data_IF_484273040309
#
_entry.id   IF_484273040309
#
_cell.length_a   1.000
_cell.length_b   1.000
_cell.length_c   1.000
_cell.angle_alpha   90.00
_cell.angle_beta   90.00
_cell.angle_gamma   90.00
#
_symmetry.space_group_name_H-M   'P 1'
#
loop_
_entity.id
_entity.type
_entity.pdbx_description
1 polymer ?
#
# COMPACT_ATOMS: atom_id res chain seq x y z
N UNK A 1 9.27 9.97 -7.72
CA UNK A 1 8.08 10.05 -8.25
C UNK A 1 7.36 8.66 -6.78
N UNK A 2 6.19 8.96 -6.75
CA UNK A 2 5.45 8.20 -6.08
C UNK A 2 5.45 6.85 -6.70
N UNK A 3 5.25 5.78 -6.29
CA UNK A 3 4.96 4.66 -6.75
C UNK A 3 3.42 4.22 -5.97
N UNK A 4 2.78 3.62 -7.04
CA UNK A 4 1.62 3.30 -6.71
C UNK A 4 1.33 1.38 -7.45
N UNK A 5 1.30 0.53 -6.15
CA UNK A 5 1.13 -0.92 -6.31
C UNK A 5 -0.08 -0.96 -6.38
N UNK A 6 -1.38 -1.60 -7.47
CA UNK A 6 -2.18 -1.63 -7.90
C UNK A 6 -2.67 -2.54 -8.34
N UNK A 7 -3.94 -2.76 -8.53
CA UNK A 7 -5.20 -3.78 -9.39
C UNK A 7 -6.33 -2.95 -9.89
N UNK A 8 -6.15 -3.44 -11.43
CA UNK A 8 -7.14 -2.75 -11.78
C UNK A 8 -8.89 -3.17 -11.37
N UNK A 9 -8.37 -3.98 -11.06
CA UNK A 9 -10.15 -5.32 -10.28
C UNK A 9 -10.81 -4.38 -9.16
N UNK A 10 -9.50 -3.64 -8.53
CA UNK A 10 -9.98 -3.17 -7.09
C UNK A 10 -10.56 -1.74 -7.06
N UNK A 11 -11.72 -1.99 -6.66
CA UNK A 11 -12.34 -0.50 -6.71
C UNK A 11 -12.17 0.76 -5.78
N UNK A 12 -11.05 0.33 -5.20
CA UNK A 12 -10.40 1.18 -4.21
C UNK A 12 -9.15 1.38 -4.52
N UNK A 13 -8.34 0.81 -5.47
CA UNK A 13 -7.51 1.38 -6.27
C UNK A 13 -7.84 2.31 -7.12
N UNK A 14 -8.70 2.24 -7.92
CA UNK A 14 -9.51 2.91 -9.00
C UNK A 14 -9.45 4.53 -8.00
N UNK A 15 -10.26 4.24 -7.34
CA UNK A 15 -10.80 5.51 -7.09
C UNK A 15 -9.22 6.39 -6.40
N UNK A 16 -8.19 5.65 -5.65
CA UNK A 16 -7.11 6.08 -4.99
C UNK A 16 -6.11 6.82 -6.81
N UNK A 17 -6.53 6.45 -8.05
CA UNK A 17 -5.77 6.46 -8.82
C UNK A 17 -6.70 8.02 -9.36
N UNK A 18 -8.26 8.01 -9.53
CA UNK A 18 -8.86 9.30 -9.73
C UNK A 18 -8.31 10.17 -8.71
N UNK A 19 -8.63 9.60 -7.59
CA UNK A 19 -8.03 11.27 -6.44
C UNK A 19 -6.89 12.17 -7.11
N UNK A 20 -5.64 11.11 -7.21
CA UNK A 20 -4.51 11.17 -7.49
C UNK A 20 -4.26 12.01 -8.47
N UNK A 21 -5.08 11.84 -9.60
CA UNK A 21 -5.16 12.17 -10.99
C UNK A 21 -6.04 13.92 -10.93
N UNK A 22 -6.92 13.81 -10.06
CA UNK A 22 -7.64 15.32 -9.81
C UNK A 22 -6.92 16.26 -9.15
N UNK A 23 -6.14 15.77 -8.18
CA UNK A 23 -5.01 16.41 -7.23
C UNK A 23 -3.59 16.96 -8.07
N UNK A 24 -3.42 16.30 -9.35
CA UNK A 24 -2.39 16.77 -9.65
C UNK A 24 -0.91 16.07 -9.62
N UNK A 25 -1.14 14.83 -8.76
CA UNK A 25 -0.11 14.50 -7.62
C UNK A 25 0.56 12.75 -8.77
N UNK A 26 1.64 13.47 -9.29
CA UNK A 26 2.60 12.42 -10.59
C UNK A 26 2.79 11.10 -9.94
N UNK A 27 2.87 9.86 -10.55
CA UNK A 27 2.57 8.41 -9.82
C UNK A 27 3.21 7.94 -11.33
N UNK A 28 3.45 6.46 -10.41
CA UNK A 28 4.11 5.15 -11.29
C UNK A 28 3.25 3.96 -10.61
N UNK A 29 2.67 3.67 -11.50
CA UNK A 29 1.31 2.41 -11.20
C UNK A 29 2.65 1.51 -11.57
N UNK A 30 2.07 0.63 -10.78
CA UNK A 30 2.82 -1.00 -10.75
C UNK A 30 1.56 -2.13 -10.39
N UNK A 31 1.76 -2.68 -11.37
CA UNK A 31 0.51 -4.26 -11.20
C UNK A 31 1.15 -4.65 -10.08
N UNK A 32 0.41 -4.88 -8.93
CA UNK A 32 0.84 -5.34 -7.54
C UNK A 32 1.11 -7.00 -7.36
N UNK A 33 -0.23 -7.98 -8.45
CA UNK A 33 -0.18 -8.95 -8.57
C UNK A 33 1.05 -9.59 -8.82
N UNK A 34 1.64 -8.89 -10.60
CA UNK A 34 3.15 -9.07 -10.94
C UNK A 34 4.21 -9.28 -10.17
N UNK A 35 4.30 -7.84 -9.70
CA UNK A 35 5.19 -6.96 -9.21
C UNK A 35 5.11 -6.99 -7.99
N UNK A 36 5.12 -7.64 -6.84
CA UNK A 36 4.88 -7.22 -5.08
C UNK A 36 5.73 -6.64 -4.93
N UNK A 37 5.50 -5.52 -3.91
CA UNK A 37 6.36 -4.83 -2.94
C UNK A 37 7.73 -5.41 -2.78
N UNK A 38 8.73 -5.03 -2.45
CA UNK A 38 10.37 -5.17 -1.88
C UNK A 38 9.70 -5.54 -0.23
N UNK A 39 10.64 -6.48 0.48
CA UNK A 39 10.87 -6.89 1.71
C UNK A 39 11.14 -5.36 2.35
N UNK A 40 12.18 -4.57 1.65
CA UNK A 40 12.19 -3.46 2.37
C UNK A 40 11.37 -2.11 1.99
N UNK A 41 10.49 -2.26 0.98
CA UNK A 41 9.49 -1.29 1.21
C UNK A 41 8.11 -1.84 2.10
N UNK A 42 7.94 -2.75 1.81
CA UNK A 42 6.91 -3.28 3.02
C UNK A 42 7.39 -3.40 4.28
N UNK A 43 8.75 -3.21 4.57
CA UNK A 43 9.10 -2.86 6.16
C UNK A 43 8.90 -1.40 6.11
N UNK A 44 8.98 -0.64 5.50
CA UNK A 44 9.27 0.76 5.75
C UNK A 44 7.81 1.28 5.97
N UNK A 45 7.12 0.78 5.03
CA UNK A 45 5.28 0.98 5.74
C UNK A 45 4.74 0.53 6.88
N UNK A 46 5.53 -0.98 6.98
CA UNK A 46 5.08 -1.23 8.45
C UNK A 46 5.54 -0.47 9.51
N UNK A 47 6.23 0.31 9.25
CA UNK A 47 7.15 0.95 10.70
C UNK A 47 6.13 2.13 10.91
N UNK A 48 6.20 2.78 9.47
CA UNK A 48 4.85 3.79 9.83
C UNK A 48 3.53 3.51 9.81
N UNK A 49 3.35 2.17 9.99
CA UNK A 49 1.96 2.00 10.89
C UNK A 49 1.84 1.08 11.99
N UNK A 50 3.34 1.37 12.35
CA UNK A 50 3.29 1.47 13.79
C UNK A 50 3.62 -0.24 14.39
N UNK A 51 4.15 -0.73 13.32
CA UNK A 51 4.54 -2.44 13.16
C UNK A 51 2.97 -3.34 13.33
N UNK A 52 2.05 -3.06 12.85
CA UNK A 52 0.91 -3.58 12.58
C UNK A 52 0.50 -4.69 11.59
N UNK A 53 1.22 -5.65 11.30
CA UNK A 53 1.40 -6.80 10.26
C UNK A 53 0.03 -7.03 9.69
N UNK A 54 -1.13 -6.66 10.62
CA UNK A 54 -2.33 -6.88 9.41
C UNK A 54 -2.76 -5.70 8.89
N UNK A 55 -2.14 -4.74 8.86
CA UNK A 55 -2.65 -3.61 8.29
C UNK A 55 -1.70 -3.60 6.79
N UNK A 56 -0.83 -4.50 6.51
CA UNK A 56 -0.34 -4.48 5.19
C UNK A 56 -1.18 -5.70 4.46
N UNK A 57 -1.86 -6.94 4.95
CA UNK A 57 -2.89 -7.99 4.38
C UNK A 57 -4.20 -7.22 4.00
N UNK A 58 -4.35 -7.96 2.94
CA UNK A 58 -5.68 -7.91 2.00
C UNK A 58 -6.29 -9.15 3.14
N UNK A 59 -6.92 -8.69 4.00
CA UNK A 59 -7.98 -9.70 4.95
C UNK A 59 -9.01 -10.07 4.58
N UNK A 60 -9.58 -10.02 3.26
CA UNK A 60 -10.71 -9.78 3.07
C UNK A 60 -10.43 -10.44 1.25
N UNK A 61 -9.16 -10.88 1.46
CA UNK A 61 -9.03 -11.65 -0.32
C UNK A 61 -9.03 -12.92 -0.17
N UNK A 62 -9.61 -13.69 -0.76
CA UNK A 62 -8.99 -15.11 -1.36
C UNK A 62 -8.09 -15.67 -0.93
N UNK A 63 -6.71 -15.19 -1.00
CA UNK A 63 -5.81 -16.34 -0.82
C UNK A 63 -5.57 -16.18 0.49
N UNK A 64 -5.73 -14.48 1.40
CA UNK A 64 -5.78 -15.02 2.99
C UNK A 64 -6.66 -16.29 3.07
N UNK A 65 -7.62 -16.19 3.10
CA UNK A 65 -8.07 -17.40 3.47
C UNK A 65 -8.10 -18.59 3.02
N UNK A 66 -7.81 -18.44 2.22
CA UNK A 66 -6.97 -20.33 2.02
C UNK A 66 -6.19 -20.81 2.23
N UNK A 67 -5.02 -19.42 2.74
CA UNK A 67 -3.88 -19.91 3.26
C UNK A 67 -3.94 -19.80 5.29
N UNK A 68 -5.67 -19.30 5.71
CA UNK A 68 -5.48 -19.62 6.70
C UNK A 68 -4.99 -18.53 7.69
N UNK A 69 -4.60 -17.75 7.08
CA UNK A 69 -3.91 -16.38 7.62
C UNK A 69 -4.48 -15.62 8.58
N UNK A 70 -5.96 -16.24 8.93
CA UNK A 70 -6.59 -14.99 10.36
C UNK A 70 -6.14 -15.79 11.44
N UNK A 71 -5.50 -17.21 11.30
CA UNK A 71 -5.36 -18.02 12.59
C UNK A 71 -3.31 -17.95 12.55
N UNK A 72 -2.75 -18.17 11.58
CA UNK A 72 -1.57 -18.07 11.91
C UNK A 72 -0.89 -17.02 11.82
N UNK A 73 -0.98 -15.80 10.98
CA UNK A 73 -0.61 -14.60 11.23
C UNK A 73 -0.16 -13.91 12.53
N UNK A 74 -0.31 -14.25 13.77
CA UNK A 74 -0.17 -13.73 15.17
C UNK A 74 0.79 -14.69 15.70
N UNK A 75 1.08 -15.80 15.29
CA UNK A 75 2.47 -16.68 15.19
C UNK A 75 3.70 -16.54 13.96
N UNK A 76 3.16 -15.40 13.35
CA UNK A 76 4.77 -16.01 12.74
C UNK A 76 5.60 -14.27 12.32
N UNK A 77 6.69 -14.82 12.16
CA UNK A 77 7.38 -13.66 12.57
C UNK A 77 7.31 -12.64 11.47
N UNK A 78 8.10 -11.59 12.42
CA UNK A 78 8.09 -10.28 11.08
C UNK A 78 8.30 -10.76 10.11
N UNK A 79 9.16 -10.85 9.65
CA UNK A 79 10.74 -11.64 8.68
C UNK A 79 9.81 -12.50 7.48
N UNK A 80 8.98 -13.76 8.52
CA UNK A 80 8.12 -14.60 7.51
C UNK A 80 7.19 -13.85 6.75
N UNK A 81 6.63 -12.91 7.79
CA UNK A 81 5.16 -12.10 7.20
C UNK A 81 5.59 -11.51 6.13
N UNK A 82 6.78 -10.13 6.04
CA UNK A 82 7.23 -9.75 5.11
C UNK A 82 7.64 -10.71 3.73
N UNK A 83 8.52 -11.46 3.96
CA UNK A 83 8.96 -12.31 3.04
C UNK A 83 7.09 -13.22 1.81
N UNK A 84 6.42 -13.95 2.80
CA UNK A 84 5.57 -13.85 2.28
C UNK A 84 4.32 -12.76 1.52
N UNK A 85 4.46 -11.99 1.66
CA UNK A 85 3.62 -10.72 0.78
C UNK A 85 4.42 -10.26 -0.14
N UNK A 86 5.75 -10.62 -0.03
CA UNK A 86 7.07 -10.18 -1.15
C UNK A 86 7.11 -10.97 -2.17
N UNK A 87 6.27 -11.96 -2.24
CA UNK A 87 5.93 -13.02 -3.42
C UNK A 87 4.62 -13.43 -3.40
N UNK A 88 4.06 -13.04 -3.31
CA UNK A 88 2.43 -12.74 -3.23
C UNK A 88 1.40 -11.73 -3.31
N UNK A 89 1.49 -10.99 -4.44
CA UNK A 89 1.16 -9.26 -4.29
C UNK A 89 -0.35 -9.65 -3.71
N UNK A 90 -1.57 -10.50 -4.27
CA UNK A 90 -2.55 -10.61 -4.41
C UNK A 90 -3.39 -11.05 -2.67
N UNK A 91 -1.89 -11.20 -1.24
CA UNK A 91 -2.26 -11.09 -0.07
C UNK A 91 -1.95 -9.31 0.37
N UNK A 92 -1.09 -8.81 -0.32
CA UNK A 92 -0.86 -7.08 0.02
C UNK A 92 -2.00 -6.74 -0.19
N UNK A 93 -2.51 -5.54 0.85
CA UNK A 93 -3.46 -4.46 1.36
C UNK A 93 -3.17 -3.65 0.28
N UNK A 94 -3.96 -3.40 -0.92
CA UNK A 94 -4.11 -2.68 -1.29
C UNK A 94 -5.11 -1.03 -1.81
N UNK A 95 -4.58 -0.03 -2.09
CA UNK A 95 -3.25 0.30 -3.15
C UNK A 95 -2.22 0.66 -2.07
N UNK A 96 -1.05 0.27 -2.12
CA UNK A 96 -0.09 0.22 -1.86
C UNK A 96 1.03 1.52 -2.15
N UNK A 97 1.26 2.40 -1.76
CA UNK A 97 1.80 3.40 -2.29
C UNK A 97 3.34 4.08 -1.43
N UNK A 98 4.30 4.37 -2.25
CA UNK A 98 5.58 4.81 -1.00
C UNK A 98 6.43 5.12 -1.79
N UNK A 99 6.53 6.27 -1.72
CA UNK A 99 8.04 7.16 -2.05
C UNK A 99 9.12 7.35 -1.12
N UNK A 100 10.44 6.65 -0.64
CA UNK A 100 11.14 6.65 -0.29
C UNK A 100 11.66 8.17 0.50
N UNK A 101 12.18 8.59 -0.84
CA UNK A 101 12.82 9.79 -1.03
C UNK A 101 12.02 11.06 -0.23
N UNK A 102 10.86 10.74 -0.27
CA UNK A 102 9.52 11.99 0.46
C UNK A 102 9.02 11.25 2.19
N UNK A 103 9.66 10.45 2.61
CA UNK A 103 8.81 9.30 3.32
C UNK A 103 7.13 9.47 3.29
N UNK A 104 7.32 8.92 2.18
CA UNK A 104 5.52 8.88 1.92
C UNK A 104 5.66 7.21 2.15
N UNK A 105 4.96 6.56 3.16
CA UNK A 105 4.48 5.52 3.28
C UNK A 105 2.60 5.17 3.63
N UNK A 106 1.68 4.86 2.51
CA UNK A 106 0.64 4.73 2.52
C UNK A 106 0.26 3.25 1.96
N UNK A 107 -0.90 2.83 2.69
CA UNK A 107 -1.59 1.55 2.66
C UNK A 107 -3.25 1.36 2.56
N UNK A 108 -3.98 0.90 1.85
CA UNK A 108 -4.89 1.21 1.26
C UNK A 108 -5.69 2.81 1.50
N UNK A 109 -6.66 3.11 0.76
CA UNK A 109 -6.84 4.41 0.85
C UNK A 109 -7.97 5.15 1.76
N UNK A 110 -7.35 6.06 2.45
CA UNK A 110 -8.09 6.97 3.31
C UNK A 110 -7.84 8.31 2.64
N UNK A 111 -8.82 9.14 2.01
CA UNK A 111 -8.44 10.60 1.41
C UNK A 111 -7.70 11.59 2.13
N UNK A 112 -8.37 11.79 4.13
CA UNK A 112 -8.02 12.48 4.46
C UNK A 112 -6.39 12.17 4.97
N UNK A 113 -5.71 10.53 4.72
CA UNK A 113 -4.76 10.29 5.31
C UNK A 113 -3.74 10.83 3.81
N UNK A 114 -3.94 10.36 3.21
CA UNK A 114 -3.37 10.28 1.55
C UNK A 114 -3.09 12.26 1.40
N UNK A 115 -4.51 13.05 2.03
CA UNK A 115 -4.41 14.30 1.48
C UNK A 115 -2.47 15.10 2.68
N UNK A 116 -3.01 14.19 4.19
CA UNK A 116 -1.68 14.68 4.99
C UNK A 116 -0.54 14.49 4.15
N UNK A 117 -0.52 13.12 4.15
CA UNK A 117 0.53 12.86 3.33
C UNK A 117 1.10 13.45 2.36
N UNK A 118 0.51 13.72 1.18
CA UNK A 118 0.83 14.17 0.19
C UNK A 118 0.83 16.04 -0.38
N UNK A 119 0.14 16.74 0.73
CA UNK A 119 0.03 17.63 0.12
C UNK A 119 1.21 18.82 -0.02
N UNK A 120 2.46 18.51 0.62
CA UNK A 120 3.73 19.05 0.60
C UNK A 120 4.51 19.12 0.24
N UNK A 121 4.13 17.49 -0.38
CA UNK A 121 5.87 16.70 -1.65
C UNK A 121 5.64 16.75 -2.97
N UNK A 122 4.54 17.15 -3.72
CA UNK A 122 4.21 17.17 -4.84
C UNK A 122 3.90 18.24 -5.71
N UNK A 123 4.11 18.98 -6.13
CA UNK A 123 4.05 20.44 -7.19
C UNK A 123 3.33 19.97 -7.88
N UNK A 124 2.08 21.01 -7.71
CA UNK A 124 0.99 21.21 -8.54
C UNK A 124 0.09 20.19 -7.98
N UNK A 125 0.13 19.74 -6.43
CA UNK A 125 -1.20 19.33 -5.50
C UNK A 125 -1.82 20.63 -4.98
N UNK A 126 -3.23 20.82 -4.84
CA UNK A 126 -4.21 22.22 -5.01
C UNK A 126 -2.94 22.14 -3.27
N UNK A 127 -3.55 23.87 -2.79
CA UNK A 127 -2.56 24.36 -1.92
C UNK A 127 -4.55 23.67 -0.89
N UNK A 128 -3.75 23.31 0.24
CA UNK A 128 -5.01 22.70 1.73
C UNK A 128 -5.72 24.21 2.16
N UNK A 129 -6.99 24.38 2.23
CA UNK A 129 -7.87 25.44 2.96
C UNK A 129 -8.28 25.08 4.17
#
# INVERSE_FOLDING_TARGET
>A
MLKLYAYQGCSTCRNAIKWLNQNGVAFEEIAIRETPPSVAELRAVLDACGGDLRRLFNTSGLDYRALGLKDKLPAMTTDAALKLLSTNGNLVKRPFAIDVAKKVFLVGFKEDEWRAALGWHYPGYPPTM
#
